data_IF_041406535170
#
_entry.id   IF_041406535170
#
_cell.length_a   1.000
_cell.length_b   1.000
_cell.length_c   1.000
_cell.angle_alpha   90.00
_cell.angle_beta   90.00
_cell.angle_gamma   90.00
#
_symmetry.space_group_name_H-M   'P 1'
#
loop_
_entity.id
_entity.type
_entity.pdbx_description
1 polymer ?
#
# COMPACT_ATOMS: atom_id res chain seq x y z
N UNK A 1 -6.74 -4.68 -20.84
CA UNK A 1 -7.25 -5.82 -19.72
C UNK A 1 -6.80 -5.76 -18.89
N UNK A 2 -8.11 -6.01 -17.98
CA UNK A 2 -7.10 -5.99 -16.01
C UNK A 2 -6.74 -7.39 -15.82
N UNK A 3 -5.56 -7.46 -15.30
CA UNK A 3 -5.16 -8.73 -14.92
C UNK A 3 -5.09 -9.33 -13.39
N UNK A 4 -5.40 -7.82 -12.92
CA UNK A 4 -5.35 -8.17 -11.01
C UNK A 4 -6.62 -7.01 -10.39
N UNK A 5 -6.83 -7.16 -9.44
CA UNK A 5 -7.43 -6.01 -8.42
C UNK A 5 -7.07 -5.74 -7.58
N UNK A 6 -5.62 -5.59 -7.27
CA UNK A 6 -4.44 -5.92 -5.92
C UNK A 6 -3.48 -4.85 -6.46
N UNK A 7 -3.14 -3.97 -5.65
CA UNK A 7 -2.43 -2.79 -5.45
C UNK A 7 -0.93 -3.35 -4.65
N UNK A 8 0.41 -3.26 -5.26
CA UNK A 8 1.40 -3.53 -4.35
C UNK A 8 1.75 -1.84 -3.68
N UNK A 9 2.23 -2.22 -2.37
CA UNK A 9 2.46 -1.17 -1.50
C UNK A 9 4.20 -0.64 -2.53
N UNK A 10 4.49 0.90 -2.53
CA UNK A 10 5.40 1.09 -3.02
C UNK A 10 6.97 0.92 -1.96
N UNK A 11 6.40 0.73 -0.98
CA UNK A 11 7.39 0.94 0.38
C UNK A 11 8.62 -0.24 -0.26
N UNK A 12 8.01 -1.18 -1.19
CA UNK A 12 8.59 -2.53 -1.22
C UNK A 12 10.29 -1.96 -2.46
N UNK A 13 9.96 -0.95 -3.16
CA UNK A 13 10.85 0.44 -4.10
C UNK A 13 11.60 1.75 -3.32
N UNK A 14 10.93 1.66 -2.08
CA UNK A 14 10.95 3.37 -1.52
C UNK A 14 10.59 4.17 -2.62
N UNK A 15 9.33 3.78 -2.86
CA UNK A 15 8.17 4.70 -3.71
C UNK A 15 9.24 5.68 -4.94
N UNK A 16 10.04 4.66 -5.77
CA UNK A 16 11.12 5.19 -6.50
C UNK A 16 10.71 4.01 -8.25
N UNK A 17 11.13 5.09 -9.08
CA UNK A 17 11.12 4.15 -10.57
C UNK A 17 12.52 3.93 -11.10
N UNK A 18 13.38 4.87 -10.63
CA UNK A 18 14.85 5.26 -11.20
C UNK A 18 15.56 3.72 -12.19
N UNK A 19 15.45 3.77 -13.39
CA UNK A 19 16.44 2.28 -13.40
C UNK A 19 18.21 2.86 -13.50
N UNK A 20 18.50 3.81 -12.88
CA UNK A 20 20.03 4.17 -13.03
C UNK A 20 20.64 4.20 -11.23
N UNK A 21 19.91 4.00 -10.35
CA UNK A 21 20.19 4.46 -8.94
C UNK A 21 20.28 2.60 -8.17
N UNK A 22 20.78 2.27 -6.87
CA UNK A 22 20.87 1.49 -6.21
C UNK A 22 19.56 0.96 -6.02
N UNK A 23 19.64 -0.01 -6.74
CA UNK A 23 18.01 -1.05 -6.66
C UNK A 23 17.53 -0.70 -4.90
N UNK A 24 16.48 -0.13 -4.66
CA UNK A 24 16.10 0.07 -3.53
C UNK A 24 15.21 -0.99 -2.75
N UNK A 25 15.84 -2.28 -3.37
CA UNK A 25 15.00 -3.39 -2.48
C UNK A 25 15.21 -3.63 -1.03
N UNK A 26 14.49 -3.92 -0.30
CA UNK A 26 14.58 -4.22 0.78
C UNK A 26 14.37 -5.85 1.49
N UNK A 27 15.14 -6.61 2.27
CA UNK A 27 14.96 -7.66 2.97
C UNK A 27 13.35 -7.48 3.38
N UNK A 28 12.87 -8.56 3.72
CA UNK A 28 11.26 -8.92 3.88
C UNK A 28 11.40 -8.66 5.78
N UNK A 29 12.76 -8.77 6.37
CA UNK A 29 13.17 -8.59 7.58
C UNK A 29 13.09 -7.52 8.21
N UNK A 30 13.31 -6.19 7.23
CA UNK A 30 13.14 -4.77 7.60
C UNK A 30 11.64 -4.57 7.38
N UNK A 31 10.48 -4.96 7.13
CA UNK A 31 9.48 -4.38 7.49
C UNK A 31 8.63 -5.01 8.59
N UNK A 32 7.28 -4.37 9.48
CA UNK A 32 7.29 -5.35 10.21
C UNK A 32 6.30 -6.37 9.51
N UNK A 33 5.82 -7.76 10.23
CA UNK A 33 4.89 -8.32 9.89
C UNK A 33 3.47 -7.99 9.81
N UNK A 34 2.58 -7.06 10.27
CA UNK A 34 1.65 -6.65 10.48
C UNK A 34 1.26 -5.01 9.48
N UNK A 35 2.35 -4.89 8.74
CA UNK A 35 2.75 -3.96 7.54
C UNK A 35 2.20 -4.15 5.92
N UNK A 36 1.70 -3.63 5.77
CA UNK A 36 0.59 -3.98 4.42
C UNK A 36 1.43 -3.73 2.97
N UNK A 37 1.56 -5.20 2.66
CA UNK A 37 2.10 -5.35 1.37
C UNK A 37 1.07 -4.74 -0.27
N UNK A 38 0.00 -5.92 0.27
CA UNK A 38 -1.22 -5.64 -0.76
C UNK A 38 -2.18 -5.25 -0.33
N UNK A 39 -3.06 -4.62 -1.13
CA UNK A 39 -4.34 -4.02 -1.50
C UNK A 39 -5.39 -3.80 -1.92
N UNK A 40 -6.65 -4.52 -2.18
CA UNK A 40 -7.35 -4.35 -3.31
C UNK A 40 -7.88 -2.70 -3.43
N UNK A 41 -7.56 -2.23 -4.92
CA UNK A 41 -7.50 -0.89 -5.16
C UNK A 41 -9.05 -0.18 -5.17
N UNK A 42 -9.62 0.64 -5.50
CA UNK A 42 -10.77 1.24 -6.29
C UNK A 42 -11.05 0.84 -7.23
N UNK A 43 -12.30 -0.26 -7.25
CA UNK A 43 -12.65 -0.45 -8.43
C UNK A 43 -13.07 0.38 -9.52
N UNK A 44 -13.29 1.57 -9.13
CA UNK A 44 -14.17 2.55 -9.71
C UNK A 44 -13.39 3.34 -10.39
N UNK A 45 -11.65 3.32 -10.35
CA UNK A 45 -10.47 4.08 -10.46
C UNK A 45 -10.03 2.78 -11.72
N UNK A 46 -9.72 2.65 -12.82
CA UNK A 46 -9.39 1.57 -13.63
C UNK A 46 -7.74 1.85 -14.20
N UNK A 47 -7.09 2.91 -13.78
CA UNK A 47 -6.45 3.37 -13.65
C UNK A 47 -5.27 2.89 -12.33
N UNK A 48 -6.04 2.57 -11.29
CA UNK A 48 -4.86 1.85 -10.12
C UNK A 48 -4.12 0.70 -10.26
N UNK A 49 -4.50 0.21 -11.57
CA UNK A 49 -4.21 -1.59 -11.82
C UNK A 49 -3.12 -1.04 -13.74
N UNK A 50 -2.31 -0.17 -13.88
CA UNK A 50 -1.48 0.31 -14.73
C UNK A 50 0.17 0.43 -13.88
N UNK A 51 0.06 0.41 -12.70
CA UNK A 51 1.44 0.41 -12.44
C UNK A 51 1.98 -0.93 -11.62
N UNK A 52 3.21 -1.02 -11.32
CA UNK A 52 3.78 -2.56 -10.62
C UNK A 52 3.44 -2.08 -9.03
N UNK A 53 4.01 -0.87 -8.56
CA UNK A 53 3.59 -0.60 -7.02
C UNK A 53 3.02 1.12 -6.72
N UNK A 54 2.41 1.20 -5.49
CA UNK A 54 1.03 2.61 -5.46
C UNK A 54 1.44 2.86 -4.09
N UNK A 55 0.92 4.10 -4.17
CA UNK A 55 1.34 4.91 -2.69
C UNK A 55 -0.50 4.10 -2.46
N UNK A 56 -0.60 3.81 -0.90
CA UNK A 56 -1.80 3.47 0.28
C UNK A 56 -2.91 4.36 -0.18
N UNK A 57 -2.39 5.97 -0.48
CA UNK A 57 -3.92 6.60 -0.55
C UNK A 57 -4.41 7.38 -2.22
N UNK A 58 -4.04 6.30 -3.02
CA UNK A 58 -4.38 6.27 -4.43
C UNK A 58 -5.94 5.24 -4.29
N UNK A 59 -6.49 5.38 -2.71
CA UNK A 59 -7.82 4.70 -3.35
C UNK A 59 -7.77 3.04 -2.71
N UNK A 60 -8.82 2.70 -2.02
CA UNK A 60 -9.18 1.30 -1.51
C UNK A 60 -10.66 0.72 -2.29
N UNK A 61 -11.20 -0.43 -1.89
CA UNK A 61 -12.21 -0.78 -2.40
C UNK A 61 -13.02 -0.84 -1.52
N UNK A 62 -14.36 -0.37 -2.01
CA UNK A 62 -15.83 -0.53 -0.81
C UNK A 62 -16.51 -1.86 -0.66
N UNK A 63 -16.23 -2.67 -1.67
CA UNK A 63 -17.37 -3.80 -2.45
C UNK A 63 -17.23 -5.16 -0.62
N UNK A 64 -16.38 -5.03 -0.02
CA UNK A 64 -16.60 -6.47 1.10
C UNK A 64 -17.10 -5.36 2.15
N UNK A 65 -18.20 -5.00 2.29
CA UNK A 65 -19.60 -4.31 2.91
C UNK A 65 -18.56 -3.19 3.99
N UNK A 66 -18.11 -2.05 2.89
CA UNK A 66 -17.40 -1.29 3.07
C UNK A 66 -16.17 -1.15 3.72
N UNK A 67 -15.42 -2.36 3.65
CA UNK A 67 -14.60 -3.37 3.93
C UNK A 67 -13.35 -3.54 2.52
N UNK A 68 -12.30 -3.97 3.32
CA UNK A 68 -11.53 -3.70 2.48
C UNK A 68 -10.45 -4.97 2.36
N UNK A 69 -10.05 -6.15 1.70
CA UNK A 69 -8.80 -7.11 2.59
C UNK A 69 -7.65 -6.91 1.66
N UNK A 70 -6.72 -6.83 2.62
CA UNK A 70 -5.27 -6.96 2.85
C UNK A 70 -4.29 -7.44 3.05
N UNK A 71 -3.16 -7.77 2.00
CA UNK A 71 -2.28 -8.53 2.71
C UNK A 71 -1.34 -8.07 3.14
N UNK A 72 -0.40 -8.76 4.47
CA UNK A 72 0.72 -8.19 4.98
C UNK A 72 2.11 -9.05 4.81
N UNK A 73 3.26 -8.15 4.60
CA UNK A 73 4.44 -9.03 4.74
C UNK A 73 4.58 -10.33 5.82
N UNK A 74 4.15 -10.60 6.48
CA UNK A 74 3.62 -11.93 7.19
C UNK A 74 3.34 -12.88 6.94
N UNK A 75 2.85 -12.66 5.68
CA UNK A 75 1.80 -13.42 4.62
C UNK A 75 1.07 -13.79 4.93
N UNK A 76 0.31 -13.19 6.20
CA UNK A 76 -1.30 -13.01 7.00
C UNK A 76 -2.33 -12.07 6.05
N UNK A 77 -3.80 -12.34 5.57
CA UNK A 77 -4.72 -11.32 5.42
C UNK A 77 -5.32 -11.08 6.56
N UNK A 78 -5.38 -9.77 6.60
CA UNK A 78 -6.30 -8.70 7.52
C UNK A 78 -7.75 -8.15 6.82
N UNK A 79 -9.03 -7.77 7.02
CA UNK A 79 -9.78 -6.91 6.41
C UNK A 79 -10.21 -5.62 7.26
N UNK A 80 -10.08 -4.53 7.03
CA UNK A 80 -9.98 -3.40 7.55
C UNK A 80 -11.54 -2.42 7.16
N UNK A 81 -12.05 -1.91 7.89
CA UNK A 81 -13.20 -0.93 7.63
C UNK A 81 -12.48 0.11 6.72
N UNK A 82 -13.17 0.75 5.66
CA UNK A 82 -12.61 1.61 4.87
C UNK A 82 -12.68 3.03 5.35
N UNK A 83 -13.63 3.56 6.49
CA UNK A 83 -12.83 4.76 7.43
C UNK A 83 -11.49 4.44 8.03
N UNK A 84 -11.22 3.42 8.38
CA UNK A 84 -9.87 2.89 9.26
C UNK A 84 -9.21 2.80 7.89
N UNK A 85 -9.29 1.97 7.07
CA UNK A 85 -8.02 2.34 5.86
C UNK A 85 -7.41 4.26 6.00
N UNK A 86 -8.72 5.01 5.40
CA UNK A 86 -8.41 6.57 5.11
C UNK A 86 -7.80 6.86 5.98
N UNK A 87 -7.91 7.16 7.36
CA UNK A 87 -7.30 6.57 8.29
C UNK A 87 -6.08 6.97 8.23
N UNK A 88 -5.43 5.50 8.05
CA UNK A 88 -4.13 4.99 7.83
C UNK A 88 -3.50 5.54 6.53
N UNK A 89 -4.20 5.15 5.76
CA UNK A 89 -3.73 5.71 4.28
C UNK A 89 -3.22 7.20 3.97
N UNK A 90 -4.43 8.39 4.41
CA UNK A 90 -4.57 9.41 4.14
C UNK A 90 -5.32 9.97 3.15
N UNK A 91 -6.35 9.23 2.94
CA UNK A 91 -7.33 9.24 2.00
C UNK A 91 -8.12 10.67 2.29
N UNK A 92 -8.66 11.72 1.45
CA UNK A 92 -9.25 12.70 2.12
C UNK A 92 -8.07 14.20 1.98
N UNK A 93 -6.86 13.78 1.60
CA UNK A 93 -5.71 15.12 1.41
C UNK A 93 -5.50 15.43 2.56
N UNK A 94 -5.24 14.37 3.91
CA UNK A 94 -4.47 14.86 5.24
C UNK A 94 -2.99 13.29 5.42
N UNK A 95 -1.92 13.79 6.08
CA UNK A 95 -0.99 12.98 5.79
C UNK A 95 -1.08 11.49 6.32
N UNK A 96 -2.49 11.52 6.64
CA UNK A 96 -1.90 9.51 7.30
C UNK A 96 -1.40 9.31 8.55
N UNK A 97 -1.00 8.47 9.11
CA UNK A 97 -0.44 7.94 9.80
C UNK A 97 1.16 7.40 9.00
N UNK A 98 2.15 8.18 9.58
CA UNK A 98 3.32 7.93 8.97
C UNK A 98 4.42 8.52 10.18
N UNK A 99 5.22 7.61 10.35
CA UNK A 99 5.39 5.95 9.82
C UNK A 99 4.52 5.40 10.11
N UNK A 100 4.02 4.52 9.44
CA UNK A 100 3.24 3.41 9.89
C UNK A 100 2.87 2.14 9.38
N UNK A 101 1.69 1.49 9.19
CA UNK A 101 1.66 -0.50 8.81
C UNK A 101 1.80 -0.18 7.28
N UNK A 102 0.91 1.64 6.66
CA UNK A 102 0.98 1.64 4.92
C UNK A 102 2.00 2.12 4.39
N UNK A 103 2.63 3.04 5.59
CA UNK A 103 3.37 4.25 4.92
C UNK A 103 4.63 3.35 5.69
N UNK A 104 5.74 2.35 4.98
CA UNK A 104 6.57 1.74 5.93
C UNK A 104 7.76 1.28 5.17
N UNK A 105 8.18 2.27 4.34
CA UNK A 105 9.74 2.34 3.55
C UNK A 105 10.92 1.93 4.64
N UNK A 106 11.44 1.23 4.65
CA UNK A 106 12.54 0.88 5.76
C UNK A 106 13.87 1.75 5.37
N UNK A 107 13.87 2.52 4.43
CA UNK A 107 15.06 3.60 4.49
C UNK A 107 14.66 4.62 4.86
N UNK A 108 13.58 5.15 5.02
CA UNK A 108 12.75 6.60 5.07
C UNK A 108 12.01 6.72 6.84
N UNK A 109 12.89 7.52 7.27
CA UNK A 109 12.23 7.90 8.73
C UNK A 109 10.45 8.48 8.86
N UNK A 110 10.28 8.60 7.90
CA UNK A 110 8.92 9.22 7.94
C UNK A 110 8.01 8.01 6.82
N UNK A 111 8.75 6.86 6.53
CA UNK A 111 8.13 5.91 6.08
C UNK A 111 7.58 6.05 4.13
N UNK A 112 7.29 7.43 4.23
CA UNK A 112 7.16 7.17 2.40
C UNK A 112 8.87 7.18 1.58
#
# INVERSE_FOLDING_TARGET
>A
MQVCSYMMNGAVSGYSTGPRGAYTTYKITQFQPHYMVYWEGDEKQPSNYDNVTSKPDEGVTQRHNTGSVMGMFGGHTETMRFKAYALEAGIGGYRGVRPGRFWCNPGSKTGE
#
